data_IF_794068167778
#
_entry.id   IF_794068167778
#
_cell.length_a   1.000
_cell.length_b   1.000
_cell.length_c   1.000
_cell.angle_alpha   90.00
_cell.angle_beta   90.00
_cell.angle_gamma   90.00
#
_symmetry.space_group_name_H-M   'P 1'
#
loop_
_entity.id
_entity.type
_entity.pdbx_description
1 polymer ?
#
# COMPACT_ATOMS: atom_id res chain seq x y z
N UNK A 1 19.40 7.53 -16.65
CA UNK A 1 19.00 6.53 -15.96
C UNK A 1 18.56 6.15 -15.28
N UNK A 2 17.79 5.61 -15.61
CA UNK A 2 17.01 5.94 -14.44
C UNK A 2 17.03 5.49 -13.17
N UNK A 3 16.53 5.43 -12.30
CA UNK A 3 16.96 5.00 -11.11
C UNK A 3 16.11 4.06 -10.22
N UNK A 4 15.64 3.42 -9.91
CA UNK A 4 14.78 2.51 -9.18
C UNK A 4 14.16 2.84 -8.41
N UNK A 5 13.88 4.40 -8.00
CA UNK A 5 13.44 4.93 -7.10
C UNK A 5 12.02 4.97 -7.50
N UNK A 6 11.71 5.68 -8.41
CA UNK A 6 11.02 5.88 -8.88
C UNK A 6 9.88 4.80 -8.67
N UNK A 7 8.24 6.26 -8.81
CA UNK A 7 7.15 5.22 -8.38
C UNK A 7 6.66 5.00 -9.65
N UNK A 8 7.66 5.65 -10.56
CA UNK A 8 7.19 5.13 -11.98
C UNK A 8 7.34 3.86 -12.75
N UNK A 9 8.29 3.33 -12.12
CA UNK A 9 8.54 2.06 -12.04
C UNK A 9 7.48 0.51 -12.54
N UNK A 10 7.82 0.00 -13.24
CA UNK A 10 6.53 -0.80 -13.49
C UNK A 10 6.54 -2.11 -12.94
N UNK A 11 7.52 -2.32 -12.43
CA UNK A 11 7.55 -3.68 -11.21
C UNK A 11 6.92 -2.50 -9.92
N UNK A 12 7.27 -1.40 -9.54
CA UNK A 12 6.71 -0.84 -8.34
C UNK A 12 4.93 -0.86 -8.56
N UNK A 13 4.63 -0.17 -9.82
CA UNK A 13 3.41 0.21 -10.24
C UNK A 13 2.53 -1.50 -9.60
N UNK A 14 2.61 -2.61 -10.32
CA UNK A 14 2.71 -4.06 -10.46
C UNK A 14 2.20 -4.39 -9.03
N UNK A 15 3.42 -4.20 -8.42
CA UNK A 15 3.16 -4.61 -6.92
C UNK A 15 1.74 -3.83 -6.42
N UNK A 16 1.73 -2.41 -6.47
CA UNK A 16 0.90 -1.81 -6.05
C UNK A 16 -1.07 -2.21 -6.27
N UNK A 17 -0.92 -2.66 -7.57
CA UNK A 17 -1.91 -3.20 -8.15
C UNK A 17 -1.94 -4.66 -7.25
N UNK A 18 -1.37 -5.42 -7.49
CA UNK A 18 -1.25 -6.84 -6.38
C UNK A 18 -1.58 -6.48 -5.13
N UNK A 19 -1.34 -5.42 -4.58
CA UNK A 19 -1.56 -5.42 -3.09
C UNK A 19 -3.04 -4.75 -3.18
N UNK A 20 -3.53 -3.93 -3.62
CA UNK A 20 -5.05 -3.05 -3.77
C UNK A 20 -5.87 -4.30 -4.39
N UNK A 21 -5.76 -5.38 -5.04
CA UNK A 21 -6.79 -6.77 -5.32
C UNK A 21 -6.51 -7.15 -4.32
N UNK A 22 -5.73 -7.40 -3.65
CA UNK A 22 -5.78 -8.51 -2.31
C UNK A 22 -6.50 -7.69 -1.43
N UNK A 23 -6.52 -6.41 -0.92
CA UNK A 23 -7.35 -5.87 -0.13
C UNK A 23 -8.93 -5.67 -0.55
N UNK A 24 -8.93 -5.10 -1.85
CA UNK A 24 -10.32 -5.34 -2.12
C UNK A 24 -11.25 -6.96 -1.99
N UNK A 25 -10.29 -7.99 -1.80
CA UNK A 25 -11.14 -9.13 -0.92
C UNK A 25 -11.60 -9.15 0.08
N UNK A 26 -11.27 -8.18 1.01
CA UNK A 26 -12.19 -8.36 2.38
C UNK A 26 -13.09 -7.91 2.02
N UNK A 27 -13.60 -8.58 3.25
CA UNK A 27 -15.24 -7.40 3.69
C UNK A 27 -15.06 -6.27 4.08
N UNK A 28 -14.56 -6.17 4.65
CA UNK A 28 -13.72 -4.61 5.47
C UNK A 28 -13.57 -3.81 4.43
N UNK A 29 -13.20 -3.90 3.44
CA UNK A 29 -12.97 -3.14 1.83
C UNK A 29 -14.62 -2.89 0.93
N UNK A 30 -15.65 -3.80 1.80
CA UNK A 30 -16.79 -3.43 0.72
C UNK A 30 -17.12 -2.01 0.46
N UNK A 31 -17.62 -1.62 -0.45
CA UNK A 31 -17.91 -0.27 -0.81
C UNK A 31 -17.06 0.94 -1.52
N UNK A 32 -15.40 0.31 -0.72
CA UNK A 32 -14.82 1.23 -1.05
C UNK A 32 -14.00 0.74 -2.65
N UNK A 33 -13.46 2.09 -3.28
CA UNK A 33 -13.07 2.13 -4.80
C UNK A 33 -11.89 1.92 -4.43
N UNK A 34 -11.29 1.11 -5.58
CA UNK A 34 -10.23 0.40 -5.82
C UNK A 34 -9.10 1.63 -5.88
N UNK A 35 -9.77 2.69 -6.75
CA UNK A 35 -8.80 3.67 -7.23
C UNK A 35 -8.51 4.80 -5.64
N UNK A 36 -9.11 4.39 -4.65
CA UNK A 36 -8.76 4.82 -3.39
C UNK A 36 -8.14 4.20 -2.93
N UNK A 37 -7.88 2.87 -3.00
CA UNK A 37 -7.00 1.67 -2.36
C UNK A 37 -5.70 2.23 -3.05
N UNK A 38 -5.31 2.02 -4.28
CA UNK A 38 -4.06 2.49 -4.85
C UNK A 38 -3.55 3.51 -4.71
N UNK A 39 -4.80 4.56 -4.48
CA UNK A 39 -4.17 6.47 -3.79
C UNK A 39 -2.95 6.25 -2.43
N UNK A 40 -4.43 5.16 -1.71
CA UNK A 40 -3.49 5.48 -0.47
C UNK A 40 -1.95 4.51 -0.48
N UNK A 41 -2.00 2.78 -0.98
CA UNK A 41 -0.86 2.46 -1.18
C UNK A 41 0.39 3.42 -1.88
N UNK A 42 -0.04 4.27 -2.39
CA UNK A 42 0.82 4.63 -3.40
C UNK A 42 1.40 6.09 -2.55
N UNK A 43 0.36 6.28 -1.99
CA UNK A 43 0.65 8.02 -1.06
C UNK A 43 1.98 7.39 0.33
N UNK A 44 1.01 6.42 0.90
CA UNK A 44 2.49 5.57 2.09
C UNK A 44 3.43 5.21 1.61
N UNK A 45 3.71 4.52 -0.10
CA UNK A 45 5.05 4.00 -0.06
C UNK A 45 6.15 5.36 -0.59
N UNK A 46 4.88 6.09 -1.01
CA UNK A 46 6.18 7.93 -1.63
C UNK A 46 6.84 8.18 0.08
N UNK A 47 6.09 8.62 0.86
CA UNK A 47 6.19 8.55 1.99
C UNK A 47 7.46 7.93 2.56
N UNK A 48 7.49 6.36 2.63
CA UNK A 48 8.36 5.69 2.93
C UNK A 48 9.48 6.03 2.36
N UNK A 49 9.73 5.68 1.07
CA UNK A 49 10.69 5.91 0.01
C UNK A 49 11.68 7.40 0.55
N UNK A 50 11.11 7.97 1.03
CA UNK A 50 12.03 9.29 1.04
C UNK A 50 13.36 8.47 2.79
N UNK A 51 12.92 7.59 3.06
CA UNK A 51 13.62 7.13 4.06
C UNK A 51 14.35 5.59 3.91
N UNK A 52 14.32 5.65 2.43
CA UNK A 52 14.84 4.75 1.64
C UNK A 52 16.34 4.60 1.48
N UNK A 53 17.25 3.50 1.95
CA UNK A 53 18.88 3.66 2.20
C UNK A 53 19.21 2.04 1.47
N UNK A 54 19.81 2.21 -0.11
CA UNK A 54 20.07 1.92 -0.64
C UNK A 54 21.53 0.55 -0.45
N UNK A 55 22.23 1.26 0.91
CA UNK A 55 23.22 0.48 1.11
C UNK A 55 22.62 -0.48 2.10
N UNK A 56 21.27 -0.70 2.63
CA UNK A 56 20.88 -1.22 3.41
C UNK A 56 19.98 -2.45 3.30
N UNK A 57 19.37 -2.31 1.82
CA UNK A 57 18.67 -3.14 1.51
C UNK A 57 18.13 -2.74 -0.19
N UNK A 58 17.57 -3.89 -0.79
CA UNK A 58 17.38 -3.64 -1.85
C UNK A 58 16.04 -2.86 -2.44
N UNK A 59 15.89 -1.88 -3.20
CA UNK A 59 14.52 -1.16 -3.16
C UNK A 59 13.04 -2.21 -3.46
N UNK A 60 13.74 -3.41 -4.25
CA UNK A 60 12.44 -4.10 -4.53
C UNK A 60 12.10 -4.91 -3.10
N UNK A 61 13.14 -5.04 -1.93
CA UNK A 61 12.84 -5.77 -0.94
C UNK A 61 11.99 -4.66 -0.01
N UNK A 62 12.62 -3.53 0.18
CA UNK A 62 11.66 -2.42 0.83
C UNK A 62 10.54 -2.04 0.48
N UNK A 63 9.98 -2.26 -1.04
CA UNK A 63 8.78 -1.77 -1.35
C UNK A 63 7.94 -3.01 -1.34
N UNK A 64 8.44 -4.16 -1.54
CA UNK A 64 7.51 -5.37 -0.63
C UNK A 64 7.04 -5.36 0.57
N UNK A 65 8.25 -4.90 1.34
CA UNK A 65 7.75 -4.60 3.09
C UNK A 65 6.74 -3.55 3.62
N UNK A 66 7.30 -2.81 2.54
CA UNK A 66 6.41 -0.97 2.76
C UNK A 66 5.19 -1.23 2.69
N UNK A 67 4.51 -2.16 1.58
CA UNK A 67 3.40 -2.55 0.89
C UNK A 67 2.62 -3.28 1.71
N UNK A 68 3.58 -4.49 2.27
CA UNK A 68 2.68 -5.56 3.18
C UNK A 68 2.30 -4.59 4.88
N UNK A 69 3.17 -3.75 4.96
CA UNK A 69 2.76 -3.21 6.35
C UNK A 69 1.85 -1.93 6.21
N UNK A 70 1.84 -1.62 4.68
CA UNK A 70 0.66 -0.53 4.58
C UNK A 70 -0.33 -1.13 4.14
N UNK A 71 -0.67 -2.47 3.46
CA UNK A 71 -1.63 -3.53 3.26
C UNK A 71 -2.81 -3.78 4.68
N UNK A 72 -1.60 -3.82 5.52
CA UNK A 72 -2.37 -4.35 7.37
C UNK A 72 -2.66 -2.97 7.66
N UNK A 73 -2.02 -1.80 7.48
CA UNK A 73 -2.87 -0.43 8.29
C UNK A 73 -3.65 -0.30 7.65
N UNK A 74 -4.09 -0.26 6.62
CA UNK A 74 -5.06 0.09 6.07
C UNK A 74 -6.58 -1.24 6.13
N UNK A 75 -5.81 -2.33 6.52
CA UNK A 75 -7.38 -3.01 6.70
C UNK A 75 -7.46 -3.05 8.00
N UNK A 76 -6.84 -2.63 9.02
CA UNK A 76 -7.13 -2.11 10.41
C UNK A 76 -7.97 -0.70 10.95
N UNK A 77 -7.85 -0.06 9.46
CA UNK A 77 -8.27 1.07 10.01
C UNK A 77 -9.54 0.83 9.12
N UNK A 78 -9.62 0.02 8.41
CA UNK A 78 -11.21 -0.18 7.95
C UNK A 78 -12.25 -1.17 8.77
N UNK A 79 -11.26 -1.73 9.35
CA UNK A 79 -12.29 -2.62 10.71
C UNK A 79 -12.85 -1.92 11.33
N UNK A 80 -11.44 -0.95 12.18
CA UNK A 80 -11.49 -0.22 13.18
C UNK A 80 -12.81 0.86 12.80
N UNK A 81 -13.63 1.61 11.20
CA UNK A 81 -14.34 2.20 11.10
C UNK A 81 -15.61 1.27 10.75
N UNK A 82 -15.58 0.42 10.65
CA UNK A 82 -16.67 -0.62 10.83
C UNK A 82 -17.28 -0.87 11.88
N UNK A 83 -16.08 -1.42 12.90
CA UNK A 83 -16.95 -1.87 14.10
C UNK A 83 -17.59 -0.28 15.01
N UNK A 84 -16.46 1.08 14.83
CA UNK A 84 -17.28 2.13 15.12
C UNK A 84 -18.86 2.39 14.51
N UNK A 85 -18.75 1.80 13.26
CA UNK A 85 -20.35 2.87 12.80
C UNK A 85 -21.04 1.40 12.92
N UNK A 86 -21.10 0.23 13.21
CA UNK A 86 -21.48 -0.59 13.93
C UNK A 86 -22.43 -0.49 15.38
N UNK A 87 -21.78 0.54 15.91
CA UNK A 87 -22.08 0.96 16.99
C UNK A 87 -23.21 1.75 17.54
N UNK A 88 -23.30 2.14 16.35
CA UNK A 88 -24.52 3.33 16.87
C UNK A 88 -25.75 2.40 16.90
#
# INVERSE_FOLDING_TARGET
MTNGASLNDQYIRTLILIKARSLMKSPAFRGVERDDVLRDLTLILAKRLGQFDPERAQLRTFVSRVLDSAAITLLRARQREKRSGDHG
#
